data_IF_433001902002
#
_entry.id   IF_433001902002
#
_cell.length_a   1.000
_cell.length_b   1.000
_cell.length_c   1.000
_cell.angle_alpha   90.00
_cell.angle_beta   90.00
_cell.angle_gamma   90.00
#
_symmetry.space_group_name_H-M   'P 1'
#
loop_
_entity.id
_entity.type
_entity.pdbx_description
1 polymer ?
#
# COMPACT_ATOMS: atom_id res chain seq x y z
N UNK A 1 -12.10 -4.29 1.05
CA UNK A 1 -11.55 -3.80 1.88
C UNK A 1 -10.60 -2.45 1.47
N UNK A 2 -10.05 -2.69 0.70
CA UNK A 2 -9.38 -1.38 -0.32
C UNK A 2 -9.87 -0.31 -0.80
N UNK A 3 -11.36 -0.57 -1.75
CA UNK A 3 -12.55 0.44 -1.94
C UNK A 3 -12.84 1.21 -0.79
N UNK A 4 -13.24 0.09 0.19
CA UNK A 4 -14.45 1.01 1.15
C UNK A 4 -12.82 1.81 1.79
N UNK A 5 -11.88 1.47 2.14
CA UNK A 5 -10.65 2.70 2.65
C UNK A 5 -10.45 3.54 2.24
N UNK A 6 -10.50 3.81 0.66
CA UNK A 6 -9.79 4.66 -0.29
C UNK A 6 -10.94 5.73 -0.59
N UNK A 7 -12.34 4.83 -0.38
CA UNK A 7 -13.24 6.10 -0.70
C UNK A 7 -13.35 7.13 0.84
N UNK A 8 -13.41 5.98 1.71
CA UNK A 8 -13.42 6.87 3.13
C UNK A 8 -12.21 8.14 3.16
N UNK A 9 -10.70 7.62 2.92
CA UNK A 9 -9.68 8.65 2.96
C UNK A 9 -10.05 9.86 2.09
N UNK A 10 -10.78 9.80 0.80
CA UNK A 10 -11.26 10.24 -0.71
C UNK A 10 -12.39 11.66 -0.02
N UNK A 11 -12.98 10.94 0.97
CA UNK A 11 -13.82 11.68 1.44
C UNK A 11 -13.60 12.50 2.59
N UNK A 12 -12.55 12.04 3.57
CA UNK A 12 -12.41 12.64 4.87
C UNK A 12 -10.78 13.20 4.95
N UNK A 13 -10.33 13.31 4.03
CA UNK A 13 -8.92 14.00 3.91
C UNK A 13 -8.04 13.36 4.97
N UNK A 14 -8.33 12.24 5.47
CA UNK A 14 -7.63 11.60 6.77
C UNK A 14 -7.68 9.88 6.20
N UNK A 15 -5.92 9.27 6.73
CA UNK A 15 -5.81 7.95 6.27
C UNK A 15 -6.43 7.41 7.11
N UNK A 16 -6.19 7.58 8.50
CA UNK A 16 -6.38 6.38 9.67
C UNK A 16 -8.36 6.59 9.58
N UNK A 17 -8.85 7.33 9.08
CA UNK A 17 -10.18 7.29 9.16
C UNK A 17 -10.71 6.50 7.95
N UNK A 18 -9.25 6.27 7.07
CA UNK A 18 -9.40 5.61 5.78
C UNK A 18 -9.48 4.16 6.07
N UNK A 19 -8.20 3.80 7.10
CA UNK A 19 -7.99 2.60 7.77
C UNK A 19 -9.38 1.80 8.57
N UNK A 20 -10.20 2.79 9.34
CA UNK A 20 -11.21 2.79 9.91
C UNK A 20 -12.16 1.87 8.42
N UNK A 21 -12.13 2.72 7.39
CA UNK A 21 -12.79 1.92 6.66
C UNK A 21 -12.77 0.56 5.63
N UNK A 22 -10.99 0.17 5.78
CA UNK A 22 -11.25 -0.50 5.58
C UNK A 22 -11.11 -2.09 6.83
N UNK A 23 -10.90 -1.69 7.84
CA UNK A 23 -11.31 -2.35 8.98
C UNK A 23 -12.94 -3.01 9.37
N UNK A 24 -13.69 -2.00 9.07
CA UNK A 24 -15.28 -2.03 9.19
C UNK A 24 -15.65 -2.91 7.73
N UNK A 25 -14.76 -2.31 6.46
CA UNK A 25 -15.49 -3.65 5.53
C UNK A 25 -14.90 -5.11 6.21
N UNK A 26 -13.50 -5.19 6.88
CA UNK A 26 -13.45 -6.69 6.54
C UNK A 26 -14.57 -7.36 7.70
N UNK A 27 -14.92 -6.50 8.74
CA UNK A 27 -15.89 -7.05 9.66
C UNK A 27 -17.08 -7.60 9.21
N UNK A 28 -17.78 -6.42 8.42
CA UNK A 28 -18.77 -6.64 7.88
C UNK A 28 -18.58 -7.78 6.77
N UNK A 29 -17.96 -8.05 5.86
CA UNK A 29 -17.34 -8.91 4.65
C UNK A 29 -17.14 -10.53 5.79
N UNK A 30 -17.19 -10.67 6.40
CA UNK A 30 -16.57 -11.65 7.69
C UNK A 30 -18.36 -12.08 7.93
N UNK A 31 -18.81 -10.88 8.76
CA UNK A 31 -20.10 -11.54 9.20
C UNK A 31 -21.26 -11.54 8.03
N UNK A 32 -21.20 -10.97 7.31
CA UNK A 32 -21.60 -10.92 5.57
C UNK A 32 -21.37 -12.32 4.70
N UNK A 33 -20.84 -13.12 5.00
CA UNK A 33 -20.46 -14.26 4.21
C UNK A 33 -19.75 -15.77 5.08
N UNK A 34 -19.45 -15.40 6.13
CA UNK A 34 -19.44 -16.41 7.60
C UNK A 34 -17.53 -16.68 7.14
N UNK A 35 -17.10 -16.03 6.39
CA UNK A 35 -16.17 -16.19 5.41
C UNK A 35 -15.51 -15.08 5.28
N UNK A 36 -14.03 -15.05 5.52
CA UNK A 36 -13.14 -13.72 5.03
C UNK A 36 -12.06 -14.11 3.92
N UNK A 37 -10.68 -14.26 4.49
CA UNK A 37 -9.62 -14.64 3.55
C UNK A 37 -8.84 -15.99 4.61
N UNK A 38 -7.60 -16.28 4.20
CA UNK A 38 -7.07 -17.62 4.65
C UNK A 38 -6.51 -17.87 6.25
N UNK A 39 -5.84 -18.87 6.67
CA UNK A 39 -5.25 -18.49 8.01
C UNK A 39 -4.77 -17.45 8.81
N UNK A 40 -5.70 -16.97 9.35
CA UNK A 40 -4.45 -15.59 10.07
C UNK A 40 -4.77 -14.46 9.12
N UNK A 41 -5.22 -14.41 7.88
CA UNK A 41 -5.39 -13.54 6.87
C UNK A 41 -5.64 -12.20 8.14
N UNK A 42 -6.87 -12.26 8.78
CA UNK A 42 -7.63 -11.46 9.76
C UNK A 42 -6.49 -10.72 10.62
N UNK A 43 -5.52 -11.43 11.11
CA UNK A 43 -4.68 -10.88 12.32
C UNK A 43 -4.67 -9.02 12.72
N UNK A 44 -4.50 -8.81 11.50
CA UNK A 44 -4.76 -7.40 11.54
C UNK A 44 -5.32 -6.67 11.64
N UNK A 45 -6.43 -7.32 11.00
CA UNK A 45 -8.17 -6.97 10.25
C UNK A 45 -8.82 -6.99 11.91
N UNK A 46 -8.46 -8.08 13.25
CA UNK A 46 -9.27 -7.92 14.13
C UNK A 46 -8.95 -7.01 15.15
N UNK A 47 -7.31 -6.90 15.02
CA UNK A 47 -6.30 -5.42 15.76
C UNK A 47 -7.00 -4.31 15.27
N UNK A 48 -7.25 -4.28 14.01
CA UNK A 48 -7.27 -2.40 13.51
C UNK A 48 -7.89 -2.01 14.29
N UNK A 49 -9.22 -2.06 14.43
CA UNK A 49 -9.96 -1.29 14.97
C UNK A 49 -9.21 -0.46 16.39
N UNK A 50 -9.10 -1.09 16.85
CA UNK A 50 -8.86 -1.00 18.56
C UNK A 50 -7.00 0.32 18.39
N UNK A 51 -6.27 -0.55 16.56
CA UNK A 51 -4.91 0.13 16.80
C UNK A 51 -4.89 1.43 15.81
N UNK A 52 -5.71 1.48 15.28
CA UNK A 52 -6.52 2.85 14.04
C UNK A 52 -5.93 4.43 14.95
N UNK A 53 -6.54 4.27 16.06
CA UNK A 53 -6.50 5.23 16.84
C UNK A 53 -6.12 5.25 17.86
N UNK A 54 -5.07 4.21 18.33
CA UNK A 54 -4.30 4.17 19.18
C UNK A 54 -3.17 4.95 19.54
N UNK A 55 -2.56 5.45 20.74
CA UNK A 55 -1.23 6.23 21.10
C UNK A 55 -0.50 4.99 21.66
N UNK A 56 -0.91 3.87 21.69
CA UNK A 56 0.77 3.12 22.89
C UNK A 56 1.89 2.73 22.04
N UNK A 57 2.73 2.48 22.75
CA UNK A 57 4.40 2.66 21.45
C UNK A 57 4.09 1.69 20.71
N UNK A 58 3.42 0.66 20.78
CA UNK A 58 3.61 -0.55 19.72
C UNK A 58 2.49 -0.46 18.83
N UNK A 59 1.46 0.65 18.66
CA UNK A 59 0.07 0.19 18.53
C UNK A 59 -0.66 1.78 17.57
N UNK A 60 0.05 2.90 18.36
CA UNK A 60 -0.19 3.78 17.38
C UNK A 60 0.70 4.23 16.30
N UNK A 61 0.18 4.75 15.50
CA UNK A 61 0.64 5.34 14.16
C UNK A 61 0.05 6.04 13.47
N UNK A 62 0.33 6.88 12.45
CA UNK A 62 -0.90 7.14 11.53
C UNK A 62 -0.23 6.84 10.84
N UNK A 63 -1.41 6.74 9.29
CA UNK A 63 -1.67 5.56 8.29
C UNK A 63 -0.49 6.08 7.65
N UNK A 64 0.21 7.06 6.86
CA UNK A 64 1.52 7.19 6.25
C UNK A 64 3.21 6.59 6.89
N UNK A 65 2.96 6.65 8.38
CA UNK A 65 4.04 6.27 9.10
C UNK A 65 3.96 5.00 9.54
N UNK A 66 3.05 4.11 9.21
CA UNK A 66 2.76 2.50 9.41
C UNK A 66 3.82 2.30 7.95
N UNK A 67 3.74 0.54 8.00
CA UNK A 67 4.54 -0.39 7.38
C UNK A 67 4.96 -1.68 7.56
N UNK A 68 6.11 -2.31 6.47
CA UNK A 68 5.69 -3.84 6.70
C UNK A 68 6.22 -4.08 8.09
N UNK A 69 7.17 -3.20 9.17
CA UNK A 69 7.49 -3.50 10.26
C UNK A 69 6.28 -2.58 11.22
N UNK A 70 5.74 -2.59 10.80
CA UNK A 70 4.44 -2.13 12.17
C UNK A 70 3.84 -3.58 12.80
N UNK A 71 3.82 -3.90 13.98
CA UNK A 71 3.67 -4.93 14.70
C UNK A 71 2.42 -6.00 13.94
N UNK A 72 1.18 -5.33 13.78
CA UNK A 72 0.08 -6.38 13.13
C UNK A 72 0.45 -6.52 11.72
N UNK A 73 1.10 -5.58 10.98
CA UNK A 73 1.20 -5.71 9.65
C UNK A 73 2.59 -6.92 9.07
N UNK A 74 3.29 -7.74 9.83
CA UNK A 74 4.56 -7.76 9.37
C UNK A 74 4.36 -9.07 9.12
N UNK A 75 2.97 -9.66 8.74
CA UNK A 75 3.32 -11.19 8.24
C UNK A 75 2.62 -11.55 7.53
N UNK A 76 1.32 -10.62 7.11
CA UNK A 76 -0.13 -11.14 5.96
C UNK A 76 0.42 -10.58 4.85
N UNK A 77 -0.30 -10.95 3.48
CA UNK A 77 -0.24 -10.61 2.52
C UNK A 77 -1.81 -10.39 2.38
N UNK A 78 -1.60 -9.23 1.23
CA UNK A 78 -3.25 -8.99 0.89
C UNK A 78 -3.73 -7.46 1.73
N UNK A 79 -2.80 -7.11 2.40
CA UNK A 79 -3.13 -5.55 3.25
C UNK A 79 -1.81 -4.67 2.50
N UNK A 80 -0.88 -4.74 2.32
CA UNK A 80 0.47 -3.49 2.76
C UNK A 80 0.19 -2.47 1.48
N UNK A 81 0.07 -3.03 0.37
CA UNK A 81 -0.34 -2.54 -1.03
C UNK A 81 -1.47 -1.45 -1.28
N UNK A 82 -2.23 -2.03 -0.74
CA UNK A 82 -3.60 -1.41 0.19
C UNK A 82 -3.87 -0.28 0.77
N UNK A 83 -3.00 -0.39 1.94
CA UNK A 83 -2.90 0.74 2.95
C UNK A 83 -1.88 1.72 2.38
N UNK A 84 -0.55 1.31 1.41
CA UNK A 84 -0.10 2.54 0.59
C UNK A 84 -1.34 3.28 -0.20
N UNK A 85 -1.95 2.96 -0.75
CA UNK A 85 -3.33 3.47 -1.66
C UNK A 85 -4.00 4.01 -0.31
N UNK A 86 -4.28 3.51 0.41
CA UNK A 86 -5.15 4.33 1.58
C UNK A 86 -4.92 5.45 2.09
N UNK A 87 -3.59 5.48 2.49
CA UNK A 87 -2.92 6.69 2.56
C UNK A 87 -2.48 7.74 1.52
N UNK A 88 -2.25 7.58 0.42
CA UNK A 88 -1.90 8.39 -1.11
C UNK A 88 -3.49 8.93 -1.02
N UNK A 89 -4.82 8.09 -1.24
CA UNK A 89 -6.12 8.83 -0.99
C UNK A 89 -6.69 9.75 -0.36
N UNK A 90 -6.18 10.21 1.17
CA UNK A 90 -6.32 11.04 1.52
C UNK A 90 -5.56 12.68 1.61
N UNK A 91 -4.48 12.17 0.58
CA UNK A 91 -3.78 13.32 -0.20
C UNK A 91 -4.21 13.50 -1.55
N UNK A 92 -4.99 12.54 -2.62
CA UNK A 92 -5.23 12.87 -3.09
C UNK A 92 -6.35 13.95 -3.39
N UNK A 93 -7.64 13.54 -2.45
CA UNK A 93 -8.48 14.45 -1.91
C UNK A 93 -8.21 15.32 -1.62
N UNK A 94 -7.26 15.98 -1.33
CA UNK A 94 -6.69 17.38 -0.86
C UNK A 94 -6.18 18.08 -2.40
N UNK A 95 -5.48 17.11 -3.00
CA UNK A 95 -4.66 17.85 -4.29
C UNK A 95 -2.94 17.90 -3.87
N UNK A 96 -2.51 17.05 -2.52
CA UNK A 96 -1.30 17.41 -1.72
C UNK A 96 -0.55 16.84 -3.01
N UNK A 97 0.67 17.99 -2.96
CA UNK A 97 1.84 17.38 -4.24
C UNK A 97 2.74 15.84 -3.26
N UNK A 98 2.59 15.56 -2.32
CA UNK A 98 2.88 14.14 -1.50
C UNK A 98 2.56 13.89 -0.57
N UNK A 99 2.61 12.28 -0.14
CA UNK A 99 1.96 11.95 0.86
C UNK A 99 2.65 11.98 2.18
N UNK A 100 4.08 11.53 2.17
CA UNK A 100 4.79 11.65 3.65
C UNK A 100 6.13 12.40 3.41
N UNK A 101 6.46 12.15 1.80
CA UNK A 101 8.05 12.95 2.02
C UNK A 101 8.06 13.98 0.64
N UNK A 102 8.25 14.86 0.79
CA UNK A 102 8.74 15.45 -0.86
C UNK A 102 9.99 15.22 -1.19
N UNK A 103 11.02 14.81 -0.41
CA UNK A 103 11.66 14.59 -1.32
C UNK A 103 11.98 13.12 -1.78
N UNK A 104 11.55 12.05 -1.32
CA UNK A 104 11.14 10.70 -2.21
C UNK A 104 10.26 11.11 -3.26
N UNK A 105 9.22 12.29 -2.84
CA UNK A 105 8.32 12.25 -4.18
C UNK A 105 9.02 13.30 -5.76
N UNK A 106 10.43 14.07 -5.22
CA UNK A 106 11.05 14.85 -6.41
C UNK A 106 12.24 13.85 -6.61
N UNK A 107 12.79 13.14 -6.41
CA UNK A 107 13.66 11.98 -6.33
C UNK A 107 12.85 10.78 -7.75
N UNK A 108 12.05 10.27 -7.58
CA UNK A 108 11.21 10.05 -8.65
C UNK A 108 10.43 9.81 -9.44
N UNK A 109 10.56 11.21 -9.51
CA UNK A 109 10.11 12.52 -10.50
C UNK A 109 11.35 12.42 -11.50
N UNK A 110 11.81 11.32 -11.87
CA UNK A 110 13.01 11.11 -12.94
C UNK A 110 12.93 10.39 -13.93
N UNK A 111 12.77 11.10 -15.44
CA UNK A 111 12.26 10.03 -16.32
C UNK A 111 13.56 9.31 -16.78
N UNK A 112 14.70 9.06 -16.23
CA UNK A 112 16.61 8.44 -16.45
C UNK A 112 16.27 7.07 -15.54
N UNK A 113 15.11 6.69 -14.73
CA UNK A 113 14.94 5.69 -14.12
C UNK A 113 14.78 4.48 -15.28
N UNK A 114 15.02 3.56 -14.93
CA UNK A 114 14.97 2.21 -15.65
C UNK A 114 13.30 1.96 -15.72
N UNK A 115 12.68 1.72 -14.88
CA UNK A 115 11.24 1.76 -14.39
C UNK A 115 10.39 3.00 -14.77
N UNK A 116 9.69 3.41 -15.20
CA UNK A 116 8.25 4.34 -15.49
C UNK A 116 7.40 4.18 -14.53
N UNK A 117 7.78 5.00 -13.17
CA UNK A 117 6.84 5.04 -11.68
C UNK A 117 5.79 5.74 -12.21
N UNK A 118 5.27 6.64 -13.40
CA UNK A 118 3.96 7.29 -13.48
C UNK A 118 3.10 6.14 -14.13
N UNK A 119 3.84 5.17 -14.78
CA UNK A 119 3.03 3.99 -15.46
C UNK A 119 3.51 3.09 -14.73
N UNK A 120 2.89 2.35 -13.11
CA UNK A 120 3.69 1.28 -12.94
C UNK A 120 2.69 -0.43 -13.29
N UNK A 121 1.20 -0.10 -13.48
CA UNK A 121 0.48 -1.16 -14.52
C UNK A 121 1.06 -0.95 -15.76
N UNK A 122 1.60 -0.15 -16.63
CA UNK A 122 1.62 -0.30 -17.72
C UNK A 122 3.26 -1.16 -17.97
N UNK A 123 4.01 -0.55 -17.08
CA UNK A 123 5.43 -1.51 -17.16
C UNK A 123 5.32 -2.74 -16.46
N UNK A 124 4.51 -3.28 -16.00
CA UNK A 124 4.18 -4.67 -15.54
C UNK A 124 3.74 -5.12 -16.80
N UNK A 125 3.04 -4.71 -17.40
CA UNK A 125 2.30 -5.40 -18.92
C UNK A 125 3.62 -6.17 -19.85
N UNK A 126 4.38 -4.43 -19.91
CA UNK A 126 5.69 -4.69 -20.60
C UNK A 126 6.50 -5.58 -20.67
N UNK A 127 6.84 -6.07 -18.75
CA UNK A 127 7.77 -7.29 -18.36
C UNK A 127 7.15 -8.12 -19.12
N UNK A 128 5.32 -8.56 -18.55
CA UNK A 128 4.90 -9.93 -18.97
C UNK A 128 5.16 -10.26 -20.44
N UNK A 129 5.10 -9.49 -21.38
CA UNK A 129 5.11 -9.58 -22.53
C UNK A 129 7.05 -9.43 -23.27
N UNK A 130 7.67 -9.50 -22.19
CA UNK A 130 9.24 -9.79 -22.49
C UNK A 130 10.51 -8.72 -23.08
N UNK A 131 8.86 -7.72 -23.18
CA UNK A 131 9.42 -6.32 -23.57
C UNK A 131 10.03 -5.29 -22.95
N UNK A 132 10.19 -5.42 -21.11
CA UNK A 132 10.97 -4.53 -20.54
C UNK A 132 12.87 -4.90 -20.58
N UNK A 133 13.48 -3.67 -20.76
CA UNK A 133 14.76 -4.45 -20.76
C UNK A 133 15.59 -3.26 -19.35
N UNK A 134 15.82 -4.50 -18.82
CA UNK A 134 16.30 -4.28 -16.94
C UNK A 134 17.66 -3.65 -16.96
N UNK A 135 18.28 -2.56 -15.90
CA UNK A 135 19.57 -3.25 -15.94
C UNK A 135 20.59 -3.66 -15.40
N UNK A 136 21.49 -3.97 -15.33
CA UNK A 136 22.32 -4.72 -14.16
C UNK A 136 22.58 -6.16 -15.01
N UNK A 137 21.85 -6.29 -16.00
CA UNK A 137 22.89 -7.84 -16.73
C UNK A 137 24.47 -7.84 -16.87
N UNK A 138 24.59 -9.27 -16.37
CA UNK A 138 26.14 -9.15 -16.65
C UNK A 138 26.12 -10.19 -18.11
N UNK A 139 25.76 -10.07 -18.80
CA UNK A 139 25.93 -10.49 -20.45
C UNK A 139 27.22 -10.28 -21.06
N UNK A 140 28.22 -8.80 -20.73
CA UNK A 140 28.87 -8.50 -20.91
C UNK A 140 30.15 -9.28 -20.78
N UNK A 141 30.21 -9.97 -19.48
CA UNK A 141 30.93 -10.69 -18.74
C UNK A 141 30.85 -12.37 -19.04
N UNK A 142 30.07 -12.80 -19.62
CA UNK A 142 29.65 -13.91 -19.88
C UNK A 142 30.08 -14.47 -21.25
N UNK A 143 30.88 -15.45 -21.51
CA UNK A 143 31.14 -15.80 -22.37
C UNK A 143 30.01 -16.58 -23.35
N UNK A 144 30.08 -16.28 -24.49
CA UNK A 144 29.07 -16.52 -25.48
C UNK A 144 28.78 -18.31 -25.29
N UNK A 145 27.52 -18.72 -25.25
CA UNK A 145 26.99 -19.82 -25.30
C UNK A 145 27.10 -20.21 -26.90
#
# INVERSE_FOLDING_TARGET
AAASGISVGLATANSNAGLNGWYMSMLAHKEGWSRLGFFGYDLQDQCGSTNSMSIRPDEGCIGELRGPNYPNYAMNVGHQGEYAAIAASAHYGRQDAWTLSPLIKICFADPSLKFDFSEPRREFAKGAIREFMPAGERSLIIPAR
#
